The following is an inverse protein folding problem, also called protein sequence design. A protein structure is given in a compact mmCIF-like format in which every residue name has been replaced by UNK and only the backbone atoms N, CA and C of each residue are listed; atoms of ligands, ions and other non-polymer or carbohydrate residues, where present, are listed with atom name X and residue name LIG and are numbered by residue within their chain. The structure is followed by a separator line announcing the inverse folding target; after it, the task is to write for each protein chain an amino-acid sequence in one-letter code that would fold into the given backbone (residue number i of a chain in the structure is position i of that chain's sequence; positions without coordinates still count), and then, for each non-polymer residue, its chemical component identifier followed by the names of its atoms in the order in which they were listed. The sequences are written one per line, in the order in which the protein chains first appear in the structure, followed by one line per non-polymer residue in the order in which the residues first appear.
data_IF_083666392811
#
_entry.id   IF_083666392811
#
_cell.length_a   1.000
_cell.length_b   1.000
_cell.length_c   1.000
_cell.angle_alpha   90.00
_cell.angle_beta   90.00
_cell.angle_gamma   90.00
#
_symmetry.space_group_name_H-M   'P 1'
#
loop_
_entity.id
_entity.type
_entity.pdbx_description
1 polymer ?
#
# COMPACT_ATOMS: atom_id res chain seq x y z
N UNK A 1 4.72 -6.79 -8.44
CA UNK A 1 3.89 -5.63 -9.11
C UNK A 1 2.32 -5.46 -8.88
N UNK A 2 2.18 -4.19 -8.09
CA UNK A 2 0.69 -4.69 -7.88
C UNK A 2 0.37 -3.28 -8.72
N UNK A 3 -1.01 -3.78 -9.27
CA UNK A 3 -1.72 -2.24 -10.58
C UNK A 3 -3.14 -2.44 -9.75
N UNK A 4 -3.79 -0.98 -9.36
CA UNK A 4 -5.38 -0.71 -9.05
C UNK A 4 -5.63 0.66 -10.01
N UNK A 5 -6.27 0.25 -10.95
CA UNK A 5 -6.78 0.86 -11.95
C UNK A 5 -7.90 2.29 -11.27
N UNK A 6 -8.19 3.27 -12.02
CA UNK A 6 -8.91 3.86 -12.09
C UNK A 6 -10.07 3.56 -11.48
N UNK A 7 -10.63 4.97 -10.01
CA UNK A 7 -11.52 4.51 -9.05
C UNK A 7 -11.27 3.91 -7.72
N UNK A 8 -12.43 4.51 -6.71
CA UNK A 8 -11.86 4.41 -5.05
C UNK A 8 -11.77 3.06 -5.03
N UNK A 9 -11.08 2.21 -4.53
CA UNK A 9 -10.59 1.30 -4.12
C UNK A 9 -10.63 0.83 -2.45
N UNK A 10 -11.02 0.12 -1.64
CA UNK A 10 -10.37 -0.75 -0.80
C UNK A 10 -10.17 -1.90 -0.55
N UNK A 11 -9.37 -2.26 -0.15
CA UNK A 11 -8.46 -3.63 0.41
C UNK A 11 -8.16 -3.67 1.89
N UNK A 12 -8.45 -5.07 2.57
CA UNK A 12 -7.55 -4.75 3.81
C UNK A 12 -6.94 -6.28 3.59
N UNK A 13 -5.97 -5.72 4.23
CA UNK A 13 -4.89 -7.12 4.54
C UNK A 13 -4.04 -7.50 5.46
N UNK A 14 -3.72 -8.53 5.79
CA UNK A 14 -2.92 -8.86 6.61
C UNK A 14 -1.97 -10.39 6.06
N UNK A 15 -0.76 -10.04 6.12
CA UNK A 15 0.30 -11.31 5.53
C UNK A 15 1.42 -11.84 6.42
N UNK A 16 1.57 -13.02 6.32
CA UNK A 16 2.83 -13.75 7.35
C UNK A 16 4.23 -13.39 7.09
N UNK A 17 4.85 -11.71 6.61
CA UNK A 17 5.47 -11.37 5.98
C UNK A 17 6.28 -10.28 6.02
N UNK A 18 7.24 -9.27 6.38
CA UNK A 18 7.06 -8.36 5.87
C UNK A 18 7.24 -7.50 4.39
N UNK A 19 6.52 -6.64 4.32
CA UNK A 19 6.36 -5.80 2.56
C UNK A 19 6.76 -4.63 2.50
N UNK A 20 8.06 -4.22 1.91
CA UNK A 20 7.77 -2.48 1.56
C UNK A 20 8.09 -2.57 -0.10
N UNK A 21 7.04 -1.21 0.07
CA UNK A 21 6.55 -1.46 -1.56
C UNK A 21 6.75 0.31 -1.68
N UNK A 22 7.48 0.30 -3.05
CA UNK A 22 8.02 1.75 -4.04
C UNK A 22 6.98 1.89 -5.04
N UNK A 23 5.61 3.08 -4.33
CA UNK A 23 5.06 3.83 -5.12
C UNK A 23 5.22 4.31 -6.40
N UNK A 24 5.33 3.61 -7.18
CA UNK A 24 5.93 4.51 -8.75
C UNK A 24 4.91 5.30 -9.18
N UNK A 25 3.48 5.45 -9.50
CA UNK A 25 2.67 6.27 -9.85
C UNK A 25 1.81 6.27 -8.89
N UNK A 26 0.55 7.27 -8.91
CA UNK A 26 -1.14 7.13 -8.19
C UNK A 26 -0.54 7.32 -7.46
N UNK A 27 -1.56 7.36 -6.22
CA UNK A 27 -1.47 7.55 -4.60
C UNK A 27 -2.06 6.03 -3.64
N UNK A 28 -1.09 6.34 -2.93
CA UNK A 28 -2.71 4.95 -1.88
C UNK A 28 -2.20 5.82 -0.61
N UNK A 29 -2.87 5.50 0.36
CA UNK A 29 -3.35 5.39 1.74
C UNK A 29 -3.19 4.29 2.53
N UNK A 30 -2.55 4.27 3.47
CA UNK A 30 -2.59 3.07 4.25
C UNK A 30 -3.05 3.25 5.68
N UNK A 31 -3.97 2.61 6.11
CA UNK A 31 -4.17 3.03 7.61
C UNK A 31 -4.14 1.63 8.59
N UNK A 32 -3.24 1.64 9.77
CA UNK A 32 -3.10 0.50 10.58
C UNK A 32 -2.99 0.88 12.01
N UNK A 33 -2.55 0.44 13.17
CA UNK A 33 -3.00 0.67 14.28
C UNK A 33 -1.88 1.61 14.67
N UNK A 34 -0.81 1.87 13.74
CA UNK A 34 -0.49 3.05 14.11
C UNK A 34 -1.04 4.70 13.29
N UNK A 35 -2.27 4.87 12.83
CA UNK A 35 -2.88 6.05 12.57
C UNK A 35 -2.89 5.82 10.64
N UNK A 36 -3.54 6.52 9.93
CA UNK A 36 -3.82 6.55 8.50
C UNK A 36 -2.61 7.57 8.14
N UNK A 37 -1.63 6.90 7.18
CA UNK A 37 -0.65 7.63 6.23
C UNK A 37 -0.57 7.53 4.99
N UNK A 38 -0.71 8.79 3.99
CA UNK A 38 -0.72 8.67 2.82
C UNK A 38 0.37 8.77 2.09
N UNK A 39 0.58 8.17 0.35
CA UNK A 39 2.06 7.76 0.04
C UNK A 39 1.58 8.32 -1.52
N UNK A 40 2.84 9.09 -2.64
CA UNK A 40 2.76 9.22 -3.78
C UNK A 40 3.99 8.60 -4.18
N UNK A 41 4.13 8.98 -5.44
CA UNK A 41 5.21 8.48 -6.64
C UNK A 41 6.38 8.67 -6.19
N UNK A 42 6.99 7.84 -5.55
CA UNK A 42 8.76 8.16 -5.23
C UNK A 42 8.79 7.77 -4.00
N UNK A 43 7.49 7.54 -3.16
CA UNK A 43 7.19 7.20 -1.67
C UNK A 43 7.69 5.83 -1.61
N UNK A 44 7.81 5.43 -0.34
CA UNK A 44 7.96 4.05 0.08
C UNK A 44 7.49 3.71 1.49
N UNK A 45 6.25 3.01 1.63
CA UNK A 45 5.49 2.39 2.63
C UNK A 45 6.17 0.60 3.23
N UNK A 46 5.75 0.75 4.27
CA UNK A 46 7.03 -0.98 5.31
C UNK A 46 4.90 -0.87 5.89
N UNK A 47 5.14 -2.53 5.56
CA UNK A 47 4.04 -3.28 6.80
C UNK A 47 4.93 -4.20 7.45
N UNK A 48 4.87 -4.42 8.64
CA UNK A 48 5.34 -5.48 9.16
C UNK A 48 4.81 -6.83 9.11
N UNK A 49 5.45 -7.77 9.24
CA UNK A 49 4.58 -9.39 9.13
C UNK A 49 3.56 -8.89 10.34
N UNK A 50 2.10 -9.84 9.62
CA UNK A 50 1.12 -10.10 10.44
C UNK A 50 0.53 -8.34 11.16
N UNK A 51 0.71 -7.35 10.50
CA UNK A 51 0.86 -5.93 10.08
C UNK A 51 -0.87 -5.74 9.43
N UNK A 52 -2.12 -5.46 10.38
CA UNK A 52 -3.33 -5.34 10.11
C UNK A 52 -3.19 -4.14 9.27
N UNK A 53 -3.53 -3.84 8.10
CA UNK A 53 -3.90 -2.60 7.57
C UNK A 53 -5.01 -2.47 6.54
N UNK A 54 -5.48 -0.93 6.35
CA UNK A 54 -6.20 -1.10 5.14
C UNK A 54 -5.51 -0.22 4.11
N UNK A 55 -6.34 -0.58 2.84
CA UNK A 55 -5.34 0.33 2.02
C UNK A 55 -6.31 0.87 0.81
N UNK A 56 -5.91 2.30 0.40
CA UNK A 56 -7.05 3.23 -0.29
C UNK A 56 -6.49 3.26 -1.44
N UNK A 57 -6.58 3.50 -2.26
CA UNK A 57 -6.38 3.70 -4.05
C UNK A 57 -7.08 4.84 -4.54
N UNK A 58 -6.23 6.21 -4.21
CA UNK A 58 -6.90 7.58 -4.99
C UNK A 58 -7.65 7.43 -6.52
N UNK A 59 -8.75 8.25 -6.70
CA UNK A 59 -9.37 8.37 -8.47
C UNK A 59 -8.37 8.29 -9.39
N UNK A 60 -7.28 8.20 -9.68
CA UNK A 60 -6.39 7.74 -10.64
C UNK A 60 -5.63 7.11 -10.18
N UNK A 61 -5.95 5.48 -9.24
CA UNK A 61 -5.29 4.46 -8.91
C UNK A 61 -4.20 4.35 -8.51
N UNK A 62 -3.51 3.62 -8.33
CA UNK A 62 -2.09 3.13 -7.82
C UNK A 62 -1.06 1.94 -8.39
N UNK A 63 0.34 2.19 -8.09
CA UNK A 63 0.93 1.32 -8.93
C UNK A 63 2.14 1.39 -8.21
N UNK A 64 2.78 0.31 -7.43
CA UNK A 64 3.62 -0.09 -6.83
C UNK A 64 4.53 -1.26 -6.38
N UNK A 65 5.93 -1.34 -6.53
CA UNK A 65 6.24 -2.54 -6.35
C UNK A 65 6.53 -2.70 -5.28
N UNK A 66 6.20 -4.23 -4.57
CA UNK A 66 6.64 -4.93 -3.80
C UNK A 66 7.99 -5.86 -3.34
N UNK A 67 8.75 -5.45 -2.33
CA UNK A 67 9.78 -6.31 -1.55
C UNK A 67 9.17 -7.27 -0.89
N UNK A 68 9.40 -8.60 -0.65
CA UNK A 68 9.05 -9.18 0.53
C UNK A 68 10.05 -9.86 1.04
N UNK A 69 9.67 -9.73 2.65
CA UNK A 69 10.55 -10.85 2.93
C UNK A 69 10.11 -11.76 4.11
N UNK A 70 10.48 -12.90 3.50
CA UNK A 70 10.10 -14.74 4.56
C UNK A 70 10.86 -14.83 5.33
#
# INVERSE_FOLDING_TARGET
MAVYGPGFKWLVGMHPFEAKALVMHGTVRIENGGGTQGYHGGDIFHLTEEARHREWFGVNGVRYLVGRRS
#
